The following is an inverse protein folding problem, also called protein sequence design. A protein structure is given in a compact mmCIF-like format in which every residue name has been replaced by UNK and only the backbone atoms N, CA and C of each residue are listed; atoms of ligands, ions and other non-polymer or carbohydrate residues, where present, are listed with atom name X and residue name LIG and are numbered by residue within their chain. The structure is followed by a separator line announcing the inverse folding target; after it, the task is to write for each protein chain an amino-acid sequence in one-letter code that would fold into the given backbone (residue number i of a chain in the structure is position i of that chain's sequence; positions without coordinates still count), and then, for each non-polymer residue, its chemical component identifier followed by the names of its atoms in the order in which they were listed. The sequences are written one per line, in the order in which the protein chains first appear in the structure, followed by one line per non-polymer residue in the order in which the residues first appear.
data_IF_780818531809
#
_entry.id   IF_780818531809
#
_cell.length_a   1.000
_cell.length_b   1.000
_cell.length_c   1.000
_cell.angle_alpha   90.00
_cell.angle_beta   90.00
_cell.angle_gamma   90.00
#
_symmetry.space_group_name_H-M   'P 1'
#
loop_
_entity.id
_entity.type
_entity.pdbx_description
1 polymer ?
#
# COMPACT_ATOMS: atom_id res chain seq x y z
N UNK A 1 7.08 -44.19 -15.83
CA UNK A 1 7.09 -44.14 -14.06
C UNK A 1 7.05 -42.13 -14.34
N UNK A 2 6.18 -42.00 -14.48
CA UNK A 2 6.06 -40.37 -14.43
C UNK A 2 6.00 -40.28 -13.05
N UNK A 3 6.67 -39.41 -12.36
CA UNK A 3 6.40 -39.32 -10.64
C UNK A 3 5.57 -37.95 -10.32
N UNK A 4 4.10 -37.95 -9.94
CA UNK A 4 4.26 -37.10 -9.46
C UNK A 4 4.55 -36.11 -8.31
N UNK A 5 5.19 -34.84 -8.60
CA UNK A 5 5.21 -34.15 -7.03
C UNK A 5 3.68 -33.86 -6.78
N UNK A 6 3.90 -34.55 -5.49
CA UNK A 6 2.09 -33.96 -4.39
C UNK A 6 2.89 -32.53 -4.48
N UNK A 7 1.49 -31.40 -4.56
CA UNK A 7 1.67 -30.10 -4.24
C UNK A 7 1.30 -30.10 -2.79
N UNK A 8 2.37 -29.99 -1.99
CA UNK A 8 2.35 -29.38 -0.55
C UNK A 8 0.84 -28.86 -0.47
N UNK A 9 0.23 -29.20 0.71
CA UNK A 9 -0.68 -27.96 1.21
C UNK A 9 -0.12 -26.53 1.73
N UNK A 10 -0.03 -25.67 1.00
CA UNK A 10 0.46 -24.72 1.27
C UNK A 10 0.26 -24.07 3.14
N UNK A 11 0.31 -24.19 3.88
CA UNK A 11 0.63 -23.37 5.36
C UNK A 11 0.18 -22.47 5.12
N UNK A 12 -1.29 -21.65 5.76
CA UNK A 12 -1.79 -20.10 5.70
C UNK A 12 -0.54 -19.60 6.75
N UNK A 13 0.94 -19.01 6.50
CA UNK A 13 1.18 -18.36 7.21
C UNK A 13 0.34 -17.07 8.50
N UNK A 14 0.90 -17.38 9.31
CA UNK A 14 0.12 -16.54 10.19
C UNK A 14 -0.09 -15.10 9.60
N UNK A 15 -1.33 -14.65 9.52
CA UNK A 15 -1.10 -13.07 8.67
C UNK A 15 -1.63 -12.59 9.57
N UNK A 16 -0.94 -11.00 9.96
CA UNK A 16 -1.18 -10.07 10.48
C UNK A 16 -1.95 -9.21 11.01
N UNK A 17 -2.62 -9.03 12.20
CA UNK A 17 -3.76 -8.14 12.09
C UNK A 17 -3.80 -7.18 11.58
N UNK A 18 -4.40 -6.00 10.50
CA UNK A 18 -4.29 -4.95 10.49
C UNK A 18 -5.17 -3.71 11.26
N UNK A 19 -4.88 -2.83 11.36
CA UNK A 19 -5.52 -1.87 12.06
C UNK A 19 -5.87 -0.76 10.90
N UNK A 20 -7.39 -1.02 10.77
CA UNK A 20 -7.87 -0.11 9.51
C UNK A 20 -8.09 1.26 9.88
N UNK A 21 -7.94 1.17 11.57
CA UNK A 21 -8.16 2.86 11.59
C UNK A 21 -6.87 4.03 11.58
N UNK A 22 -5.48 3.35 11.52
CA UNK A 22 -4.16 3.79 11.25
C UNK A 22 -4.31 4.09 9.75
N UNK A 23 -4.94 3.17 9.12
CA UNK A 23 -4.88 3.21 7.81
C UNK A 23 -5.55 3.98 7.36
N UNK A 24 -7.39 4.30 7.76
CA UNK A 24 -8.03 5.85 7.48
C UNK A 24 -7.42 6.81 7.47
N UNK A 25 -6.75 7.13 8.76
CA UNK A 25 -5.87 8.83 8.92
C UNK A 25 -4.70 8.85 7.83
N UNK A 26 -4.75 7.54 7.44
CA UNK A 26 -3.04 7.34 6.64
C UNK A 26 -3.49 8.20 5.25
N UNK A 27 -4.80 7.56 4.18
CA UNK A 27 -4.79 8.08 2.97
C UNK A 27 -5.72 9.28 2.77
N UNK A 28 -5.89 9.82 4.15
CA UNK A 28 -6.56 11.14 4.02
C UNK A 28 -5.76 12.41 3.56
N UNK A 29 -6.46 13.23 2.78
CA UNK A 29 -6.07 14.19 1.58
C UNK A 29 -6.75 15.58 2.08
N UNK A 30 -7.22 15.83 2.84
CA UNK A 30 -8.22 16.67 3.36
C UNK A 30 -6.73 18.17 3.82
N UNK A 31 -5.73 17.79 3.78
CA UNK A 31 -4.61 18.79 3.85
C UNK A 31 -3.48 19.02 3.15
N UNK A 32 -3.66 18.46 2.12
CA UNK A 32 -2.52 18.61 1.32
C UNK A 32 -3.10 19.96 -0.06
N UNK A 33 -2.19 20.95 0.62
CA UNK A 33 -2.21 22.66 -0.28
C UNK A 33 -0.65 22.60 -1.03
N UNK A 34 0.08 21.65 -1.40
CA UNK A 34 1.43 22.31 -1.88
C UNK A 34 1.81 21.03 -2.59
N UNK A 35 2.70 20.57 -3.94
CA UNK A 35 3.56 19.37 -3.99
C UNK A 35 4.22 18.86 -3.15
N UNK A 36 4.91 19.50 -2.07
CA UNK A 36 5.75 18.62 -1.06
C UNK A 36 4.72 18.45 -0.23
N UNK A 37 3.62 18.45 0.63
CA UNK A 37 2.00 17.75 0.86
C UNK A 37 1.95 16.73 0.06
N UNK A 38 1.69 16.56 -0.82
CA UNK A 38 1.60 15.23 -1.80
C UNK A 38 3.14 14.50 -1.67
N UNK A 39 3.90 14.87 -1.80
CA UNK A 39 4.95 13.51 -1.74
C UNK A 39 5.10 13.47 -0.09
N UNK A 40 5.17 14.08 0.86
CA UNK A 40 5.48 13.44 2.26
C UNK A 40 3.70 12.74 2.54
N UNK A 41 2.75 13.27 2.02
CA UNK A 41 1.31 12.60 2.33
C UNK A 41 1.88 10.78 1.82
N UNK A 42 2.23 10.42 0.48
CA UNK A 42 2.84 9.20 -0.04
C UNK A 42 3.42 8.32 0.37
N UNK A 43 4.36 9.01 1.16
CA UNK A 43 5.46 8.81 1.79
C UNK A 43 4.88 7.82 2.88
N UNK A 44 4.34 8.78 3.86
CA UNK A 44 3.35 8.31 5.37
C UNK A 44 2.88 7.62 4.99
N UNK A 45 1.89 7.50 4.10
CA UNK A 45 0.84 6.56 3.54
C UNK A 45 1.43 4.98 3.31
N UNK A 46 2.33 4.89 2.57
CA UNK A 46 3.33 4.34 2.37
C UNK A 46 4.24 3.58 3.31
N UNK A 47 4.68 4.42 4.00
CA UNK A 47 4.85 3.78 5.58
C UNK A 47 4.00 3.30 6.14
N UNK A 48 2.66 3.97 6.37
CA UNK A 48 1.81 2.86 7.21
C UNK A 48 1.38 1.78 6.82
N UNK A 49 1.03 1.76 5.35
CA UNK A 49 0.73 0.59 4.77
C UNK A 49 1.80 -0.51 5.18
N UNK A 50 3.32 -0.45 4.90
CA UNK A 50 4.56 -1.62 5.80
C UNK A 50 4.06 -1.99 7.26
N UNK A 51 3.63 -0.86 8.46
CA UNK A 51 3.42 -0.88 9.26
C UNK A 51 2.16 -2.21 9.43
N UNK A 52 0.96 -1.66 8.78
CA UNK A 52 -0.05 -2.00 8.69
C UNK A 52 -0.43 -3.15 7.90
N UNK A 53 0.44 -3.93 6.99
CA UNK A 53 0.76 -4.99 5.90
C UNK A 53 0.04 -6.08 7.21
N UNK A 54 -0.88 -6.78 6.69
CA UNK A 54 -0.93 -8.55 7.05
C UNK A 54 0.33 -9.31 7.09
N UNK A 55 1.35 -9.36 5.83
CA UNK A 55 2.82 -9.85 5.59
C UNK A 55 3.49 -9.72 6.44
N UNK A 56 3.81 -10.57 6.77
CA UNK A 56 5.08 -10.57 8.19
C UNK A 56 6.09 -9.80 6.97
N UNK A 57 6.45 -10.65 5.79
CA UNK A 57 8.00 -10.05 5.28
C UNK A 57 7.93 -8.60 5.12
N UNK A 58 6.36 -7.93 4.29
CA UNK A 58 6.43 -6.58 4.32
C UNK A 58 6.60 -6.08 5.66
N UNK A 59 6.02 -6.34 6.98
CA UNK A 59 5.64 -5.52 8.20
C UNK A 59 7.17 -5.58 8.51
N UNK A 60 8.46 -6.34 8.22
CA UNK A 60 9.07 -6.57 8.82
C UNK A 60 10.05 -5.41 7.79
N UNK A 61 9.82 -4.82 6.98
CA UNK A 61 10.45 -4.21 5.83
C UNK A 61 10.06 -2.49 6.35
N UNK A 62 8.98 -2.45 7.56
CA UNK A 62 8.64 -1.10 8.44
C UNK A 62 9.88 -0.36 9.12
N UNK A 63 10.04 -1.67 9.69
CA UNK A 63 11.19 -1.35 10.12
C UNK A 63 12.95 -0.78 9.39
N UNK A 64 12.99 -1.39 8.05
CA UNK A 64 13.85 -1.45 7.27
C UNK A 64 13.84 0.09 7.08
N UNK A 65 12.52 0.42 6.22
CA UNK A 65 12.17 1.66 5.97
C UNK A 65 13.10 3.19 6.69
N UNK A 66 12.46 3.13 7.85
CA UNK A 66 12.81 4.31 8.66
C UNK A 66 14.94 4.29 8.77
N UNK A 67 15.06 3.06 8.42
CA UNK A 67 17.15 3.16 7.85
C UNK A 67 17.02 3.14 6.41
N UNK A 68 16.35 3.10 5.45
CA UNK A 68 16.72 3.32 4.24
C UNK A 68 15.24 3.51 3.71
N UNK A 69 15.23 4.75 3.75
CA UNK A 69 13.74 5.32 3.13
C UNK A 69 13.27 4.91 1.74
N UNK A 70 13.85 5.31 0.96
CA UNK A 70 14.04 4.47 -0.46
C UNK A 70 13.16 3.51 -0.81
N UNK A 71 13.28 2.23 0.36
CA UNK A 71 12.72 1.23 0.12
C UNK A 71 11.10 1.38 0.35
N UNK A 72 10.73 2.71 1.00
CA UNK A 72 9.53 2.42 1.12
C UNK A 72 8.36 2.52 0.05
N UNK A 73 8.99 3.47 -0.91
CA UNK A 73 8.40 3.76 -1.98
C UNK A 73 8.71 2.38 -2.74
N UNK A 74 9.43 1.99 -3.02
CA UNK A 74 9.85 0.70 -3.90
C UNK A 74 8.83 -0.33 -3.29
N UNK A 75 8.05 -0.94 -1.91
CA UNK A 75 7.45 -1.56 -1.67
C UNK A 75 5.98 -1.21 -1.40
N UNK A 76 5.68 0.11 -2.18
CA UNK A 76 4.20 1.09 -2.02
C UNK A 76 3.31 0.12 -2.36
N UNK A 77 3.28 -0.46 -3.79
CA UNK A 77 2.71 -1.57 -4.89
C UNK A 77 2.15 -2.96 -3.80
N UNK A 78 2.70 -3.20 -3.29
CA UNK A 78 2.85 -5.13 -2.47
C UNK A 78 1.88 -4.54 -1.17
N UNK A 79 2.75 -3.50 -0.46
CA UNK A 79 1.97 -3.05 1.03
C UNK A 79 0.78 -2.82 0.36
N UNK A 80 0.48 -1.92 -0.73
CA UNK A 80 -1.09 -1.69 -0.76
C UNK A 80 -1.82 -2.81 -1.09
N UNK A 81 -1.29 -3.66 -1.86
CA UNK A 81 -2.43 -4.71 -2.23
C UNK A 81 -2.68 -5.39 -0.94
N UNK A 82 -1.78 -5.94 -0.29
CA UNK A 82 -1.76 -6.60 0.81
C UNK A 82 -2.78 -5.87 1.57
N UNK A 83 -2.59 -4.88 2.07
CA UNK A 83 -3.59 -4.18 2.86
C UNK A 83 -4.73 -4.15 2.24
N UNK A 84 -5.18 -3.51 1.20
CA UNK A 84 -6.35 -3.49 0.65
C UNK A 84 -7.10 -4.42 0.39
N UNK A 85 -6.57 -5.48 0.41
CA UNK A 85 -7.59 -7.30 0.57
C UNK A 85 -7.91 -7.84 1.58
N UNK A 86 -7.39 -6.85 2.60
CA UNK A 86 -7.64 -7.06 4.04
C UNK A 86 -8.82 -6.09 4.82
N UNK A 87 -9.31 -5.39 4.00
CA UNK A 87 -9.88 -4.01 4.43
C UNK A 87 -11.44 -4.31 3.57
N UNK A 88 -12.28 -4.34 5.10
CA UNK A 88 -14.01 -4.01 4.42
C UNK A 88 -14.26 -3.30 2.90
N UNK A 89 -15.07 -3.91 2.02
CA UNK A 89 -15.66 -2.80 0.85
C UNK A 89 -16.06 -1.77 0.99
N UNK A 90 -16.50 -1.25 2.21
CA UNK A 90 -16.73 0.25 2.79
C UNK A 90 -15.25 0.93 2.86
N UNK A 91 -14.24 0.14 3.35
CA UNK A 91 -13.18 0.95 3.69
C UNK A 91 -12.07 0.84 2.35
N UNK A 92 -12.46 -0.24 1.55
CA UNK A 92 -11.79 -0.17 0.29
C UNK A 92 -12.31 0.61 -0.55
N UNK A 93 -13.97 0.86 -1.03
CA UNK A 93 -13.98 2.14 -1.76
C UNK A 93 -13.78 3.59 -0.80
N UNK A 94 -13.72 4.18 0.03
CA UNK A 94 -13.18 4.85 0.83
C UNK A 94 -11.63 5.16 0.44
N UNK A 95 -10.91 4.30 0.42
CA UNK A 95 -9.35 4.54 -0.08
C UNK A 95 -9.25 4.71 -1.95
N UNK A 96 -10.03 3.89 -2.15
CA UNK A 96 -10.15 4.26 -3.72
C UNK A 96 -10.69 5.51 -4.21
N UNK A 97 -11.57 6.15 -3.52
CA UNK A 97 -12.36 7.47 -3.59
C UNK A 97 -11.37 8.31 -2.56
N UNK A 98 -10.76 8.38 -1.88
CA UNK A 98 -8.99 9.43 -1.43
C UNK A 98 -8.00 9.14 -2.75
N UNK A 99 -7.43 8.24 -3.40
CA UNK A 99 -6.80 8.26 -4.42
C UNK A 99 -7.33 8.75 -5.81
N UNK A 100 -8.49 8.59 -6.30
CA UNK A 100 -9.24 9.17 -7.64
C UNK A 100 -9.27 10.36 -7.24
N UNK A 101 -9.43 11.25 -5.85
CA UNK A 101 -9.74 12.57 -5.54
C UNK A 101 -8.05 13.30 -5.44
N UNK A 102 -6.87 12.35 -5.36
CA UNK A 102 -5.57 12.35 -5.30
C UNK A 102 -5.33 12.56 -6.63
N UNK A 103 -5.36 12.06 -7.99
CA UNK A 103 -5.30 11.89 -8.88
C UNK A 103 -6.04 12.90 -9.98
N UNK A 104 -6.45 13.69 -9.63
CA UNK A 104 -7.49 14.79 -10.13
C UNK A 104 -6.98 16.02 -9.59
N UNK A 105 -6.03 16.02 -8.39
CA UNK A 105 -5.87 17.10 -7.95
C UNK A 105 -4.45 17.78 -8.73
N UNK A 106 -4.96 19.43 -9.47
CA UNK A 106 -3.79 20.05 -9.70
C UNK A 106 -2.09 20.56 -8.85
N UNK A 107 -2.54 19.74 -8.20
CA UNK A 107 -1.48 20.18 -7.08
C UNK A 107 -0.40 18.80 -7.09
N UNK A 108 -1.11 17.64 -7.25
CA UNK A 108 -0.10 16.57 -7.37
C UNK A 108 1.20 16.53 -8.06
N UNK A 109 2.19 16.05 -7.29
CA UNK A 109 3.53 15.88 -7.75
C UNK A 109 3.76 14.92 -9.39
N UNK A 110 4.09 15.30 -9.97
CA UNK A 110 4.56 14.46 -11.35
C UNK A 110 4.93 12.81 -10.61
N UNK A 111 5.98 13.39 -9.33
CA UNK A 111 6.33 11.70 -8.64
C UNK A 111 5.58 10.86 -8.24
N UNK A 112 4.36 11.67 -7.52
CA UNK A 112 3.11 11.02 -6.75
C UNK A 112 2.33 10.39 -8.34
N UNK A 113 1.94 11.08 -8.87
CA UNK A 113 1.28 10.51 -9.58
C UNK A 113 1.74 9.41 -10.40
N UNK A 114 3.10 9.30 -10.81
CA UNK A 114 3.55 8.25 -11.51
C UNK A 114 3.81 6.74 -10.81
N UNK A 115 3.57 7.01 -9.27
CA UNK A 115 3.43 5.91 -8.27
C UNK A 115 2.39 5.66 -8.47
N UNK A 116 1.06 6.51 -8.39
CA UNK A 116 -0.25 6.04 -8.00
C UNK A 116 -0.58 5.41 -9.97
N UNK A 117 -0.04 5.43 -10.98
CA UNK A 117 -0.24 5.36 -11.93
C UNK A 117 0.59 3.90 -12.06
N UNK A 118 1.81 3.51 -11.16
CA UNK A 118 2.59 2.16 -11.85
C UNK A 118 1.18 0.94 -10.63
N UNK A 119 0.57 1.95 -9.22
CA UNK A 119 -0.27 1.02 -8.80
C UNK A 119 -1.51 0.60 -9.65
N UNK A 120 -2.15 1.20 -10.43
CA UNK A 120 -3.22 1.30 -11.24
C UNK A 120 -2.57 0.44 -12.31
N UNK A 121 -1.69 0.43 -12.55
CA UNK A 121 -1.00 -0.99 -13.50
C UNK A 121 -0.86 -2.33 -12.64
N UNK A 122 -0.41 -2.39 -11.44
CA UNK A 122 0.14 -3.41 -10.90
C UNK A 122 -0.86 -3.86 -10.62
N UNK A 123 -2.10 -3.26 -10.08
CA UNK A 123 -3.65 -4.00 -9.87
C UNK A 123 -4.38 -4.48 -11.17
N UNK A 124 -3.83 -4.16 -12.21
CA UNK A 124 -4.60 -4.68 -13.10
C UNK A 124 -3.87 -6.11 -13.85
N UNK A 125 -2.76 -6.29 -13.44
CA UNK A 125 -2.34 -7.60 -13.54
C UNK A 125 -2.35 -8.33 -12.53
N UNK A 126 -2.07 -8.16 -11.23
CA UNK A 126 -2.10 -9.22 -9.88
C UNK A 126 -3.80 -9.31 -9.36
#
# INVERSE_FOLDING_TARGET
AVAQQAEEPHATKPSMEVNPYALKKAWEISLRATQGDWNEWLSHFAAELLKQSPSPALRACAALAQRYPPVTMQLFNPAFMSCYNDLSMMMQMEMMKALISALNSPKLSAEALQVLLNLAEFMQHD
#
